data_IF_632411987692
#
_entry.id   IF_632411987692
#
_cell.length_a   1.000
_cell.length_b   1.000
_cell.length_c   1.000
_cell.angle_alpha   90.00
_cell.angle_beta   90.00
_cell.angle_gamma   90.00
#
_symmetry.space_group_name_H-M   'P 1'
#
loop_
_entity.id
_entity.type
_entity.pdbx_description
1 polymer ?
#
# COMPACT_ATOMS: atom_id res chain seq x y z
N UNK A 1 -1.05 -9.23 -16.48
CA UNK A 1 -0.55 -8.41 -15.58
C UNK A 1 -0.17 -6.88 -16.13
N UNK A 2 -0.84 -5.51 -15.76
CA UNK A 2 0.42 -5.02 -16.76
C UNK A 2 0.54 -3.72 -15.30
N UNK A 3 2.36 -3.89 -15.79
CA UNK A 3 2.89 -3.25 -14.48
C UNK A 3 2.14 -1.49 -14.24
N UNK A 4 1.60 -1.57 -13.11
CA UNK A 4 1.27 0.36 -12.65
C UNK A 4 2.69 1.39 -11.98
N UNK A 5 3.39 0.71 -11.61
CA UNK A 5 4.32 1.72 -10.99
C UNK A 5 4.85 0.82 -9.73
N UNK A 6 5.85 1.77 -9.38
CA UNK A 6 6.64 1.31 -8.16
C UNK A 6 6.51 2.18 -6.80
N UNK A 7 5.68 2.05 -5.55
CA UNK A 7 4.94 2.71 -4.57
C UNK A 7 5.34 2.53 -3.36
N UNK A 8 5.36 3.91 -2.69
CA UNK A 8 6.12 3.94 -1.09
C UNK A 8 4.96 3.84 -0.26
N UNK A 9 4.83 2.38 -0.02
CA UNK A 9 3.65 1.83 0.93
C UNK A 9 3.61 1.65 2.31
N UNK A 10 3.13 2.70 3.25
CA UNK A 10 3.29 2.54 4.48
C UNK A 10 3.21 1.07 5.24
N UNK A 11 4.00 0.71 6.00
CA UNK A 11 4.18 -0.49 6.70
C UNK A 11 3.05 -0.78 7.22
N UNK A 12 2.27 -0.33 7.87
CA UNK A 12 0.98 -0.74 8.86
C UNK A 12 -0.13 -1.28 7.71
N UNK A 13 -0.34 -0.33 6.54
CA UNK A 13 -1.44 -1.13 5.12
C UNK A 13 -1.15 -2.29 4.55
N UNK A 14 0.10 -3.00 4.99
CA UNK A 14 0.58 -4.21 4.65
C UNK A 14 -0.68 -5.42 4.33
N UNK A 15 -0.86 -5.25 5.91
CA UNK A 15 -1.53 -6.29 6.27
C UNK A 15 -2.82 -6.66 5.55
N UNK A 16 -3.74 -5.05 5.25
CA UNK A 16 -5.04 -5.37 4.24
C UNK A 16 -4.97 -5.65 3.06
N UNK A 17 -3.22 -4.96 2.63
CA UNK A 17 -3.43 -5.21 0.83
C UNK A 17 -3.07 -6.30 0.73
N UNK A 18 -2.16 -7.09 1.77
CA UNK A 18 -1.69 -8.88 0.91
C UNK A 18 -2.52 -9.41 1.34
N UNK A 19 -3.79 -9.66 2.90
CA UNK A 19 -4.31 -10.28 3.43
C UNK A 19 -5.86 -9.84 3.48
N UNK A 20 -6.28 -8.81 3.13
CA UNK A 20 -7.54 -8.02 3.37
C UNK A 20 -7.86 -7.86 5.17
N UNK A 21 -6.67 -8.32 5.84
CA UNK A 21 -6.80 -7.59 7.46
C UNK A 21 -6.59 -6.50 8.08
N UNK A 22 -7.60 -6.03 8.40
CA UNK A 22 -7.86 -4.69 9.26
C UNK A 22 -7.09 -4.51 10.66
N UNK A 23 -6.81 -5.69 11.11
CA UNK A 23 -6.12 -5.88 12.28
C UNK A 23 -5.42 -4.89 13.17
N UNK A 24 -5.81 -4.35 13.82
CA UNK A 24 -4.81 -2.67 14.52
C UNK A 24 -4.75 -1.77 13.53
N UNK A 25 -5.72 -1.89 12.39
CA UNK A 25 -5.85 -0.62 11.70
C UNK A 25 -7.04 0.27 12.33
N UNK A 26 -7.30 1.50 12.15
CA UNK A 26 -7.86 2.47 12.46
C UNK A 26 -8.64 3.05 11.78
N UNK A 27 -10.05 3.27 11.55
CA UNK A 27 -11.27 3.67 10.90
C UNK A 27 -10.28 4.76 9.47
N UNK A 28 -9.63 5.46 10.29
CA UNK A 28 -8.65 6.60 8.74
C UNK A 28 -8.12 5.86 7.96
N UNK A 29 -7.30 4.74 9.04
CA UNK A 29 -6.27 3.93 7.76
C UNK A 29 -6.89 2.74 6.50
N UNK A 30 -8.08 2.06 7.33
CA UNK A 30 -8.71 1.56 6.21
C UNK A 30 -9.47 2.23 5.21
N UNK A 31 -9.86 4.10 5.36
CA UNK A 31 -10.18 5.01 4.74
C UNK A 31 -9.22 5.03 4.04
N UNK A 32 -7.99 5.51 4.00
CA UNK A 32 -6.65 5.83 2.97
C UNK A 32 -6.48 4.80 2.48
N UNK A 33 -6.17 3.50 2.95
CA UNK A 33 -5.51 2.26 1.68
C UNK A 33 -7.18 2.21 0.94
N UNK A 34 -8.25 2.48 1.43
CA UNK A 34 -9.71 2.09 0.44
C UNK A 34 -9.36 3.07 -0.97
N UNK A 35 -9.31 4.61 -0.73
CA UNK A 35 -8.90 5.14 -1.31
C UNK A 35 -8.16 5.70 -2.63
N UNK A 36 -6.63 4.95 -1.95
CA UNK A 36 -5.30 4.77 -2.76
C UNK A 36 -6.03 3.63 -3.50
N UNK A 37 -6.84 2.05 -3.24
CA UNK A 37 -7.28 0.78 -4.45
C UNK A 37 -8.08 1.38 -5.09
N UNK A 38 -9.44 2.24 -4.53
CA UNK A 38 -10.40 2.36 -5.64
C UNK A 38 -9.77 3.89 -6.59
N UNK A 39 -8.94 4.45 -6.13
CA UNK A 39 -7.88 5.60 -7.27
C UNK A 39 -7.99 5.01 -8.20
N UNK A 40 -6.52 3.67 -8.04
CA UNK A 40 -5.62 3.48 -8.86
C UNK A 40 -5.58 2.29 -9.72
N UNK A 41 -6.55 1.23 -8.61
CA UNK A 41 -6.81 0.18 -8.77
C UNK A 41 -8.46 -0.78 -9.24
N UNK A 42 -9.50 0.07 -9.34
CA UNK A 42 -10.64 -0.24 -9.26
C UNK A 42 -11.14 -1.77 -9.95
N UNK A 43 -10.15 -2.47 -10.50
CA UNK A 43 -10.45 -4.04 -11.35
C UNK A 43 -9.27 -4.88 -10.41
N UNK A 44 -9.20 -4.42 -9.29
CA UNK A 44 -7.62 -5.52 -8.90
C UNK A 44 -6.55 -5.52 -8.86
N UNK A 45 -5.62 -5.23 -8.22
CA UNK A 45 -4.63 -5.40 -8.46
C UNK A 45 -3.32 -6.76 -7.97
N UNK A 46 -2.52 -6.96 -8.33
CA UNK A 46 -1.13 -7.65 -8.06
C UNK A 46 0.14 -6.63 -7.19
N UNK A 47 0.38 -7.30 -6.21
CA UNK A 47 1.53 -6.73 -5.25
C UNK A 47 2.83 -7.85 -5.17
N UNK A 48 3.90 -6.67 -5.61
CA UNK A 48 5.19 -7.21 -5.34
C UNK A 48 6.29 -6.50 -4.46
N UNK A 49 6.46 -7.23 -3.46
CA UNK A 49 7.03 -6.32 -2.44
C UNK A 49 8.54 -5.86 -1.96
N UNK A 50 9.15 -5.49 -2.75
CA UNK A 50 10.44 -5.61 -3.08
C UNK A 50 11.33 -4.85 -2.08
N UNK A 51 10.74 -4.27 -1.33
CA UNK A 51 11.15 -3.19 -0.21
C UNK A 51 11.14 -4.15 1.06
N UNK A 52 10.63 -5.37 1.41
CA UNK A 52 9.99 -5.34 2.85
C UNK A 52 10.95 -5.69 3.78
N UNK A 53 11.95 -6.54 3.34
CA UNK A 53 12.97 -5.93 4.51
C UNK A 53 13.93 -5.22 4.88
N UNK A 54 13.61 -4.21 4.00
CA UNK A 54 14.44 -2.89 4.09
C UNK A 54 13.45 -1.56 4.10
N UNK A 55 12.74 -1.66 5.37
CA UNK A 55 11.61 -0.37 5.33
C UNK A 55 12.57 1.08 5.55
N UNK A 56 11.88 2.07 5.29
CA UNK A 56 12.64 3.00 5.21
C UNK A 56 11.21 4.66 5.78
N UNK A 57 12.14 5.70 6.68
CA UNK A 57 10.97 6.39 6.56
C UNK A 57 10.51 7.56 5.50
N UNK A 58 9.61 7.75 4.93
CA UNK A 58 9.12 8.73 3.90
C UNK A 58 8.30 9.97 4.44
N UNK A 59 8.61 11.26 3.78
CA UNK A 59 7.78 12.09 4.31
C UNK A 59 6.57 12.16 3.39
N UNK A 60 6.50 11.63 2.86
CA UNK A 60 5.59 11.88 1.59
C UNK A 60 5.07 10.29 0.80
N UNK A 61 4.03 9.41 1.46
CA UNK A 61 4.42 8.28 1.29
C UNK A 61 3.19 8.22 0.47
N UNK A 62 2.78 6.99 -0.60
CA UNK A 62 1.35 7.35 -1.63
C UNK A 62 -0.02 7.76 -0.58
N UNK A 63 -0.59 7.15 0.72
CA UNK A 63 -1.29 7.77 1.41
C UNK A 63 -1.16 8.34 2.89
N UNK A 64 -1.62 8.68 3.64
CA UNK A 64 -1.60 9.10 5.28
C UNK A 64 -0.56 10.33 5.32
N UNK A 65 -0.28 10.25 6.36
CA UNK A 65 0.97 10.99 6.62
C UNK A 65 2.45 9.86 6.66
N UNK A 66 3.54 11.35 7.14
CA UNK A 66 4.96 10.99 6.79
C UNK A 66 4.96 9.87 7.91
N UNK A 67 5.16 8.46 7.56
CA UNK A 67 5.20 7.05 8.00
C UNK A 67 6.82 6.51 7.58
N UNK A 68 6.93 5.34 8.12
CA UNK A 68 7.78 3.86 7.72
C UNK A 68 6.88 3.36 6.27
N UNK A 69 7.77 2.86 5.31
CA UNK A 69 7.08 2.63 4.00
C UNK A 69 8.37 1.50 3.88
N UNK A 70 7.36 0.96 2.72
CA UNK A 70 8.21 -0.33 2.25
C UNK A 70 7.97 -0.09 0.85
N UNK A 71 8.84 -0.33 -0.49
CA UNK A 71 8.37 -0.08 -2.36
C UNK A 71 8.37 -1.36 -2.05
N UNK A 72 6.81 -1.63 -3.06
CA UNK A 72 5.87 -2.40 -3.57
C UNK A 72 5.82 -1.82 -5.36
N UNK A 73 6.01 -3.18 -6.35
CA UNK A 73 5.54 -3.12 -7.41
C UNK A 73 4.33 -3.34 -7.36
N UNK A 74 3.15 -2.40 -7.99
CA UNK A 74 1.96 -2.87 -8.27
C UNK A 74 1.65 -3.09 -9.67
N UNK A 75 0.26 -3.86 -9.92
CA UNK A 75 0.31 -4.16 -11.74
C UNK A 75 -1.18 -4.10 -11.38
N UNK A 76 -1.81 -4.05 -12.48
CA UNK A 76 -3.65 -4.33 -12.77
C UNK A 76 -3.69 -5.88 -13.23
N UNK A 77 -4.35 -6.43 -12.25
CA UNK A 77 -5.32 -7.74 -12.37
C UNK A 77 -5.91 -7.92 -13.77
#
# INVERSE_FOLDING_TARGET
>A
MRHAGTFQIPTYAISMLEYGDTTGLTDLDIELVNGFIAANFPHGYVVDWTGIDQPYFASHPEFGIAAEVVEADFYHA
#
